data_IF_824492077771
#
_entry.id   IF_824492077771
#
_cell.length_a   1.000
_cell.length_b   1.000
_cell.length_c   1.000
_cell.angle_alpha   90.00
_cell.angle_beta   90.00
_cell.angle_gamma   90.00
#
_symmetry.space_group_name_H-M   'P 1'
#
loop_
_entity.id
_entity.type
_entity.pdbx_description
1 polymer ?
#
# COMPACT_ATOMS: atom_id res chain seq x y z
N UNK A 1 -20.56 -29.17 -1.56
CA UNK A 1 -20.61 -28.23 -2.87
C UNK A 1 -19.43 -27.73 -2.77
N UNK A 2 -18.31 -27.36 -3.45
CA UNK A 2 -17.06 -27.08 -3.38
C UNK A 2 -16.78 -25.89 -4.27
N UNK A 3 -16.76 -24.67 -3.59
CA UNK A 3 -16.64 -23.54 -4.46
C UNK A 3 -15.46 -23.32 -4.95
N UNK A 4 -14.97 -23.30 -6.23
CA UNK A 4 -13.97 -23.07 -7.05
C UNK A 4 -13.74 -21.64 -6.99
N UNK A 5 -12.83 -20.95 -5.97
CA UNK A 5 -12.32 -19.93 -6.43
C UNK A 5 -11.46 -19.72 -7.26
N UNK A 6 -12.45 -18.84 -8.77
CA UNK A 6 -11.64 -18.40 -9.61
C UNK A 6 -10.72 -17.65 -9.55
N UNK A 7 -9.72 -17.97 -9.43
CA UNK A 7 -8.57 -16.72 -9.07
C UNK A 7 -8.20 -16.12 -11.12
N UNK A 8 -8.56 -14.65 -10.81
CA UNK A 8 -8.25 -13.96 -12.55
C UNK A 8 -7.20 -14.26 -12.71
N UNK A 9 -7.38 -15.39 -13.82
CA UNK A 9 -5.85 -15.06 -14.88
C UNK A 9 -5.54 -13.81 -15.30
N UNK A 10 -4.58 -13.24 -14.50
CA UNK A 10 -4.51 -12.06 -15.23
C UNK A 10 -3.30 -12.33 -16.84
N UNK A 11 -4.47 -11.76 -17.70
CA UNK A 11 -3.82 -12.43 -19.09
C UNK A 11 -2.72 -11.15 -19.74
N UNK A 12 -0.98 -11.04 -19.50
CA UNK A 12 -0.60 -10.23 -20.21
C UNK A 12 -1.09 -10.05 -21.63
N UNK A 13 -1.27 -8.46 -22.15
CA UNK A 13 -1.69 -8.32 -23.26
C UNK A 13 -0.30 -8.20 -24.15
N UNK A 14 -0.57 -7.84 -25.68
CA UNK A 14 0.97 -8.45 -26.69
C UNK A 14 1.77 -6.76 -25.99
N UNK A 15 3.21 -6.81 -26.65
CA UNK A 15 3.72 -5.41 -26.12
C UNK A 15 3.79 -4.26 -27.23
N UNK A 16 3.21 -3.21 -26.82
CA UNK A 16 2.70 -1.82 -27.33
C UNK A 16 4.58 -1.08 -27.37
N UNK A 17 3.73 -0.18 -28.04
CA UNK A 17 5.26 0.81 -28.45
C UNK A 17 5.95 1.42 -27.08
N UNK A 18 7.24 0.85 -27.33
CA UNK A 18 7.75 1.04 -25.22
C UNK A 18 7.92 2.57 -24.93
N UNK A 19 7.00 2.65 -23.92
CA UNK A 19 7.46 4.18 -23.62
C UNK A 19 8.77 4.30 -22.99
N UNK A 20 9.12 5.85 -22.91
CA UNK A 20 10.12 5.88 -22.04
C UNK A 20 10.54 6.19 -20.81
N UNK A 21 8.78 6.30 -19.96
CA UNK A 21 8.70 5.77 -18.82
C UNK A 21 8.72 4.31 -18.63
N UNK A 22 8.01 3.39 -19.25
CA UNK A 22 8.02 1.96 -19.07
C UNK A 22 9.34 1.74 -18.91
N UNK A 23 10.53 2.23 -19.60
CA UNK A 23 11.90 2.09 -19.63
C UNK A 23 12.43 2.67 -18.16
N UNK A 24 12.13 3.51 -17.96
CA UNK A 24 12.58 4.50 -16.74
C UNK A 24 12.25 3.36 -15.78
N UNK A 25 10.88 3.14 -15.83
CA UNK A 25 10.51 1.94 -14.79
C UNK A 25 10.81 0.61 -14.72
N UNK A 26 10.80 0.03 -15.83
CA UNK A 26 11.83 -1.20 -16.06
C UNK A 26 13.37 -0.98 -15.34
N UNK A 27 13.87 -0.23 -15.39
CA UNK A 27 15.21 -0.24 -14.72
C UNK A 27 15.37 0.16 -13.34
N UNK A 28 14.45 1.45 -13.04
CA UNK A 28 14.72 1.62 -11.53
C UNK A 28 13.31 0.64 -10.66
N UNK A 29 12.69 0.35 -11.20
CA UNK A 29 11.43 -0.55 -10.02
C UNK A 29 12.06 -2.24 -9.78
N UNK A 30 12.33 -2.64 -10.18
CA UNK A 30 13.25 -4.07 -9.76
C UNK A 30 14.44 -3.69 -8.85
N UNK A 31 15.13 -2.67 -8.77
CA UNK A 31 15.69 -2.20 -8.17
C UNK A 31 15.05 -1.62 -6.67
N UNK A 32 14.40 -0.85 -6.67
CA UNK A 32 13.37 0.00 -5.68
C UNK A 32 12.82 -1.13 -4.96
N UNK A 33 12.07 -2.64 -5.88
CA UNK A 33 11.32 -3.62 -5.41
C UNK A 33 11.82 -5.01 -4.55
N UNK A 34 13.33 -4.64 -4.77
CA UNK A 34 13.98 -5.84 -4.66
C UNK A 34 13.81 -7.27 -4.31
N UNK A 35 13.55 -7.71 -5.31
CA UNK A 35 13.60 -9.23 -5.27
C UNK A 35 11.91 -9.48 -4.19
N UNK A 36 10.88 -9.76 -4.98
CA UNK A 36 9.83 -10.33 -4.21
C UNK A 36 10.14 -11.54 -3.73
N UNK A 37 10.56 -11.90 -2.35
CA UNK A 37 10.51 -13.84 -2.15
C UNK A 37 8.98 -14.14 -2.40
N UNK A 38 7.95 -13.80 -1.76
CA UNK A 38 6.80 -14.43 -1.94
C UNK A 38 5.67 -13.32 -2.57
N UNK A 39 4.25 -13.90 -3.85
CA UNK A 39 3.86 -13.42 -4.42
C UNK A 39 4.20 -12.51 -5.81
N UNK A 40 2.84 -11.67 -6.32
CA UNK A 40 3.34 -11.04 -7.31
C UNK A 40 2.61 -9.80 -7.41
N UNK A 41 3.65 -8.75 -8.49
CA UNK A 41 2.68 -7.56 -8.37
C UNK A 41 3.00 -7.28 -9.86
N UNK A 42 2.07 -6.95 -10.27
CA UNK A 42 1.48 -6.50 -12.04
C UNK A 42 1.50 -4.93 -11.90
N UNK A 43 2.39 -4.13 -12.56
CA UNK A 43 2.18 -2.71 -12.57
C UNK A 43 1.91 -2.33 -13.94
N UNK A 44 0.70 -1.57 -14.31
CA UNK A 44 0.42 -1.35 -15.66
C UNK A 44 0.85 0.03 -15.43
N UNK A 45 1.95 0.46 -16.68
CA UNK A 45 2.49 1.73 -16.87
C UNK A 45 1.24 2.75 -17.67
N UNK A 46 1.54 3.60 -17.82
CA UNK A 46 0.73 4.40 -18.44
C UNK A 46 0.56 4.41 -20.59
N UNK A 47 1.69 3.94 -20.76
CA UNK A 47 1.64 3.43 -21.58
C UNK A 47 0.67 2.17 -22.36
N UNK A 48 0.54 1.58 -21.30
CA UNK A 48 -0.61 0.20 -21.04
C UNK A 48 0.37 -1.27 -21.39
N UNK A 49 1.70 -0.87 -21.23
CA UNK A 49 2.54 -2.04 -20.46
C UNK A 49 2.64 -2.40 -19.61
N UNK A 50 2.42 -3.55 -19.39
CA UNK A 50 2.89 -4.02 -18.22
C UNK A 50 4.28 -4.92 -17.80
N UNK A 51 4.46 -4.80 -16.60
CA UNK A 51 5.58 -5.21 -15.27
C UNK A 51 4.91 -6.08 -14.52
N UNK A 52 5.43 -7.57 -14.81
CA UNK A 52 5.13 -8.36 -13.76
C UNK A 52 6.65 -8.80 -12.85
N UNK A 53 6.12 -8.45 -11.59
CA UNK A 53 6.93 -9.02 -10.84
C UNK A 53 6.73 -10.04 -9.71
N UNK A 54 7.68 -11.27 -9.89
CA UNK A 54 6.77 -13.02 -9.23
C UNK A 54 7.73 -12.75 -8.50
N UNK A 55 7.38 -13.56 -7.02
CA UNK A 55 8.40 -13.60 -6.23
C UNK A 55 8.67 -15.64 -6.39
N UNK A 56 9.51 -15.79 -5.77
CA UNK A 56 10.52 -17.06 -6.05
C UNK A 56 8.99 -18.36 -5.09
N UNK A 57 8.45 -17.60 -4.16
CA UNK A 57 7.85 -18.54 -3.35
C UNK A 57 6.16 -17.90 -4.23
N UNK A 58 5.08 -18.70 -3.56
CA UNK A 58 3.37 -18.12 -3.84
C UNK A 58 3.25 -17.37 -2.67
N UNK A 59 2.25 -16.74 -2.68
CA UNK A 59 2.07 -15.51 -1.93
C UNK A 59 0.84 -14.44 -2.58
N UNK A 60 0.86 -13.27 -2.17
CA UNK A 60 -0.21 -12.54 -1.77
C UNK A 60 -0.22 -11.69 -3.66
N UNK A 61 -1.10 -11.43 -4.39
CA UNK A 61 -1.32 -10.74 -5.70
C UNK A 61 -1.78 -9.53 -5.75
N UNK A 62 -0.90 -8.74 -6.36
CA UNK A 62 -1.68 -7.48 -6.68
C UNK A 62 -1.74 -6.77 -7.52
N UNK A 63 -2.26 -5.51 -8.13
CA UNK A 63 -1.92 -4.86 -9.38
C UNK A 63 -2.12 -3.10 -8.85
N UNK A 64 -1.22 -2.63 -9.83
CA UNK A 64 -1.13 -1.34 -9.65
C UNK A 64 -1.22 -0.58 -10.66
N UNK A 65 -1.49 0.07 -11.35
CA UNK A 65 -2.05 0.96 -12.47
C UNK A 65 -1.11 2.15 -12.35
N UNK A 66 0.01 2.54 -13.35
CA UNK A 66 -0.25 4.14 -13.17
C UNK A 66 -0.23 4.95 -14.23
N UNK A 67 -1.18 5.98 -13.77
CA UNK A 67 -1.99 6.89 -14.75
C UNK A 67 -0.76 8.49 -15.12
N UNK A 68 0.32 8.71 -14.34
CA UNK A 68 0.82 9.56 -13.97
C UNK A 68 2.44 9.38 -13.79
N UNK A 69 2.99 10.10 -14.23
CA UNK A 69 4.55 10.04 -14.05
C UNK A 69 4.92 10.95 -12.79
N UNK A 70 4.01 11.61 -11.91
CA UNK A 70 4.16 12.47 -11.43
C UNK A 70 3.96 11.57 -9.69
N UNK A 71 3.98 10.26 -9.86
CA UNK A 71 4.25 9.41 -8.79
C UNK A 71 5.25 9.35 -8.55
N UNK A 72 6.41 8.98 -9.37
CA UNK A 72 7.64 8.74 -8.95
C UNK A 72 8.24 10.02 -8.63
N UNK A 73 7.96 11.31 -8.85
CA UNK A 73 8.43 12.36 -8.45
C UNK A 73 8.04 12.61 -7.05
N UNK A 74 6.83 11.76 -6.62
CA UNK A 74 6.15 11.93 -5.06
C UNK A 74 7.24 11.21 -4.17
N UNK A 75 7.54 10.07 -5.01
CA UNK A 75 7.51 8.51 -4.34
C UNK A 75 9.25 9.44 -3.93
N UNK A 76 9.62 9.70 -4.57
CA UNK A 76 11.48 10.04 -4.13
C UNK A 76 11.68 11.13 -3.38
N UNK A 77 10.40 12.09 -3.43
CA UNK A 77 10.87 13.54 -2.34
C UNK A 77 9.63 13.31 -1.27
N UNK A 78 8.97 12.26 -1.27
CA UNK A 78 8.62 12.62 0.42
C UNK A 78 7.85 10.80 0.62
N UNK A 79 8.43 9.72 -0.10
CA UNK A 79 8.39 8.51 0.56
C UNK A 79 6.71 7.57 0.36
N UNK A 80 6.50 7.18 1.58
CA UNK A 80 5.52 6.69 1.47
C UNK A 80 4.36 7.83 1.90
N UNK A 81 4.30 8.48 2.05
CA UNK A 81 3.06 10.12 2.12
C UNK A 81 3.12 10.48 0.32
N UNK A 82 4.26 10.59 -0.32
CA UNK A 82 4.38 10.50 -1.47
C UNK A 82 3.52 9.72 -2.30
N UNK A 83 3.53 8.60 -2.15
CA UNK A 83 2.79 7.51 -2.37
C UNK A 83 1.60 7.43 -2.25
N UNK A 84 0.74 7.43 -1.09
CA UNK A 84 -0.44 7.83 -0.60
C UNK A 84 -1.06 9.03 -0.89
N UNK A 85 -0.21 10.19 -1.25
CA UNK A 85 -0.83 11.35 -1.65
C UNK A 85 -0.90 11.26 -3.37
N UNK A 86 -0.19 10.43 -3.90
CA UNK A 86 -0.66 9.58 -5.70
C UNK A 86 -1.75 9.51 -5.85
N UNK A 87 -1.80 8.49 -4.87
CA UNK A 87 -3.20 8.04 -5.20
C UNK A 87 -4.59 8.82 -5.01
N UNK A 88 -4.40 9.15 -3.77
CA UNK A 88 -5.66 10.05 -3.67
C UNK A 88 -5.94 11.47 -4.90
N UNK A 89 -5.03 11.81 -5.67
CA UNK A 89 -4.56 12.61 -6.52
C UNK A 89 -4.78 12.28 -7.92
N UNK A 90 -5.06 10.64 -8.00
CA UNK A 90 -5.46 9.55 -9.00
C UNK A 90 -4.37 9.33 -9.71
N UNK A 91 -3.16 9.54 -9.13
CA UNK A 91 -2.18 9.81 -10.36
C UNK A 91 -1.77 7.74 -10.40
N UNK A 92 -2.54 6.81 -9.83
CA UNK A 92 -2.17 5.53 -9.71
C UNK A 92 -2.96 5.11 -9.14
N UNK A 93 -3.76 3.84 -9.27
CA UNK A 93 -5.21 3.37 -9.13
C UNK A 93 -4.78 2.23 -8.67
N UNK A 94 -5.77 1.02 -8.23
CA UNK A 94 -5.70 -0.71 -8.35
C UNK A 94 -6.70 -0.93 -8.25
N UNK A 95 -7.16 -2.33 -8.03
CA UNK A 95 -8.14 -2.54 -8.17
C UNK A 95 -8.55 -3.45 -6.37
N UNK A 96 -7.84 -3.25 -6.04
CA UNK A 96 -8.00 -3.80 -4.21
C UNK A 96 -6.83 -3.35 -3.47
N UNK A 97 -7.26 -2.12 -2.87
CA UNK A 97 -6.01 -1.26 -1.55
C UNK A 97 -5.50 -2.54 -0.85
N UNK A 98 -6.43 -3.36 -0.25
CA UNK A 98 -5.73 -4.10 0.71
C UNK A 98 -4.63 -4.74 0.30
N UNK A 99 -5.12 -5.68 -1.02
CA UNK A 99 -4.21 -6.90 -1.44
C UNK A 99 -2.78 -6.36 -1.82
N UNK A 100 -2.90 -4.79 -2.54
CA UNK A 100 -1.56 -4.23 -3.02
C UNK A 100 -1.05 -3.49 -1.74
N UNK A 101 -1.77 -3.68 -0.66
CA UNK A 101 -0.52 -2.80 0.84
C UNK A 101 -0.22 -4.20 1.53
N UNK A 102 -1.01 -5.45 1.45
CA UNK A 102 -0.43 -6.66 1.46
C UNK A 102 1.03 -6.86 1.28
N UNK A 103 1.20 -6.86 -0.24
CA UNK A 103 1.84 -7.47 -1.06
C UNK A 103 3.16 -6.25 -0.74
N UNK A 104 2.76 -4.85 -0.68
CA UNK A 104 4.20 -4.03 -0.50
C UNK A 104 4.42 -4.31 0.94
N UNK A 105 3.65 -4.67 1.84
CA UNK A 105 4.26 -4.72 3.09
C UNK A 105 5.38 -6.20 3.13
N UNK A 106 4.79 -7.17 2.53
CA UNK A 106 5.26 -8.42 2.69
C UNK A 106 7.32 -8.33 1.95
N UNK A 107 7.04 -7.42 1.25
CA UNK A 107 8.37 -6.76 0.19
C UNK A 107 9.15 -5.65 0.94
N UNK A 108 8.66 -4.98 2.18
CA UNK A 108 9.44 -4.15 2.56
C UNK A 108 9.68 -4.87 4.19
N UNK A 109 9.06 -6.08 4.58
CA UNK A 109 9.58 -6.82 5.85
C UNK A 109 10.72 -7.64 5.03
N UNK A 110 10.78 -8.20 4.16
CA UNK A 110 12.03 -8.63 3.43
C UNK A 110 13.44 -8.17 3.36
N UNK A 111 13.00 -6.87 2.29
CA UNK A 111 14.07 -5.41 2.23
C UNK A 111 14.76 -5.00 3.98
N UNK A 112 13.64 -5.54 5.22
CA UNK A 112 14.38 -5.16 6.29
C UNK A 112 15.31 -6.64 6.65
N UNK A 113 15.47 -7.95 6.28
CA UNK A 113 16.22 -8.78 6.95
C UNK A 113 17.33 -8.57 6.20
N UNK A 114 17.61 -8.36 4.69
CA UNK A 114 18.59 -8.08 3.76
C UNK A 114 19.36 -6.84 4.49
N UNK A 115 20.81 -7.24 4.80
CA UNK A 115 21.83 -6.02 5.05
C UNK A 115 22.15 -4.90 3.77
N UNK A 116 21.23 -3.80 4.19
CA UNK A 116 21.62 -2.76 3.24
C UNK A 116 22.41 -1.66 3.97
N UNK A 117 23.36 -1.54 3.91
CA UNK A 117 23.76 -0.21 4.72
C UNK A 117 23.83 0.92 3.99
N UNK A 118 23.91 1.07 2.46
CA UNK A 118 23.28 2.32 2.22
C UNK A 118 22.07 2.50 1.84
N UNK A 119 20.88 2.51 2.09
CA UNK A 119 19.43 2.18 2.73
C UNK A 119 19.27 2.39 4.29
N UNK A 120 20.62 2.22 4.95
CA UNK A 120 20.35 2.56 6.54
C UNK A 120 20.48 4.12 6.22
N UNK A 121 21.61 4.37 5.37
CA UNK A 121 22.29 5.89 6.20
C UNK A 121 21.25 6.59 5.31
N UNK A 122 20.99 6.47 3.85
CA UNK A 122 19.59 7.15 3.11
C UNK A 122 18.44 7.05 3.88
N UNK A 123 18.07 6.03 4.87
CA UNK A 123 17.17 6.10 5.52
C UNK A 123 17.21 7.22 7.20
N UNK A 124 18.82 6.79 7.23
CA UNK A 124 18.97 7.82 8.11
C UNK A 124 19.26 9.47 8.15
N UNK A 125 19.68 9.39 6.75
CA UNK A 125 19.51 11.00 6.53
C UNK A 125 18.08 11.81 5.91
N UNK A 126 17.14 10.68 5.69
CA UNK A 126 16.34 11.31 5.45
C UNK A 126 14.86 11.14 6.52
N UNK A 127 15.18 10.69 7.83
CA UNK A 127 14.78 10.64 8.64
C UNK A 127 15.04 11.86 9.63
N UNK A 128 16.95 12.41 9.41
CA UNK A 128 17.45 13.72 10.00
C UNK A 128 16.87 14.72 9.57
N UNK A 129 16.21 14.51 7.85
CA UNK A 129 15.61 15.61 7.18
C UNK A 129 13.80 15.89 7.18
N UNK A 130 13.77 15.10 7.69
CA UNK A 130 12.14 14.30 8.60
C UNK A 130 11.93 15.13 9.63
N UNK A 131 12.48 15.97 9.91
CA UNK A 131 12.23 16.89 11.65
C UNK A 131 11.22 17.51 11.46
N UNK A 132 10.35 17.18 12.51
CA UNK A 132 8.69 18.07 12.46
C UNK A 132 9.51 19.65 12.67
N UNK A 133 9.17 20.31 11.77
CA UNK A 133 9.26 21.47 10.73
C UNK A 133 7.79 22.40 11.63
N UNK A 134 7.83 22.97 12.77
CA UNK A 134 6.68 24.11 12.86
C UNK A 134 5.72 24.16 11.41
N UNK A 135 6.05 24.29 10.46
CA UNK A 135 5.67 24.80 9.56
C UNK A 135 4.79 23.35 8.74
N UNK A 136 5.64 22.19 8.35
CA UNK A 136 5.22 21.24 8.24
C UNK A 136 4.09 20.74 9.38
N UNK A 137 3.91 20.70 10.66
CA UNK A 137 3.18 20.57 11.63
C UNK A 137 2.36 21.07 11.48
N UNK A 138 2.25 22.63 11.24
CA UNK A 138 0.67 23.55 11.01
C UNK A 138 0.24 23.19 9.42
N UNK A 139 1.06 22.56 8.15
CA UNK A 139 -0.06 21.76 7.59
C UNK A 139 -0.26 20.69 7.74
N UNK A 140 -0.31 19.86 8.69
CA UNK A 140 -0.73 18.78 8.91
C UNK A 140 -1.86 18.97 9.65
N UNK A 141 -1.78 19.77 10.72
CA UNK A 141 -2.75 20.10 11.44
C UNK A 141 -4.02 21.11 11.05
N UNK A 142 -3.78 21.85 10.10
CA UNK A 142 -4.94 22.59 8.87
C UNK A 142 -5.57 21.56 8.48
N UNK A 143 -5.66 20.20 8.36
CA UNK A 143 -5.85 19.30 7.83
C UNK A 143 -6.83 18.80 8.83
N UNK A 144 -7.70 19.04 10.06
CA UNK A 144 -8.30 18.87 10.77
C UNK A 144 -9.77 18.98 10.30
N UNK A 145 -10.30 17.74 9.98
CA UNK A 145 -11.53 17.50 9.80
C UNK A 145 -12.54 17.50 10.91
N UNK A 146 -13.22 18.46 10.64
CA UNK A 146 -14.14 18.57 11.73
C UNK A 146 -15.50 17.11 11.05
N UNK A 147 -14.41 15.97 11.40
CA UNK A 147 -15.52 14.26 11.66
C UNK A 147 -16.03 14.42 12.77
N UNK A 148 -17.26 14.69 12.63
CA UNK A 148 -18.15 14.76 14.41
C UNK A 148 -18.55 12.59 14.54
N UNK A 149 -19.19 12.82 15.53
CA UNK A 149 -19.50 11.69 16.02
C UNK A 149 -20.78 11.03 15.08
N UNK A 150 -21.12 11.90 14.09
CA UNK A 150 -21.89 11.82 12.64
C UNK A 150 -21.41 10.89 11.89
N UNK A 151 -19.57 10.86 11.62
CA UNK A 151 -19.54 10.52 10.71
C UNK A 151 -19.04 9.24 11.03
N UNK A 152 -18.33 9.20 12.43
CA UNK A 152 -17.71 8.07 12.79
C UNK A 152 -19.27 6.93 13.36
N UNK A 153 -20.18 7.38 13.41
CA UNK A 153 -21.71 6.38 13.76
C UNK A 153 -22.25 5.27 12.33
N UNK A 154 -21.07 6.15 11.80
CA UNK A 154 -21.52 5.26 10.06
C UNK A 154 -21.36 3.53 9.54
N UNK A 155 -19.92 3.82 10.94
CA UNK A 155 -19.18 2.87 10.45
C UNK A 155 -18.40 2.05 11.78
N UNK A 156 -18.84 2.82 13.01
CA UNK A 156 -17.78 2.00 14.15
C UNK A 156 -19.12 1.04 14.54
N UNK A 157 -19.07 0.56 16.06
CA UNK A 157 -20.11 -0.25 16.61
C UNK A 157 -20.91 0.55 17.76
N UNK A 158 -22.32 0.19 18.04
CA UNK A 158 -22.53 1.08 18.87
C UNK A 158 -21.96 1.85 19.90
N UNK A 159 -20.95 1.29 20.40
CA UNK A 159 -19.92 1.74 21.45
C UNK A 159 -18.87 2.97 21.51
N UNK A 160 -19.60 3.15 20.03
CA UNK A 160 -18.51 4.17 19.21
C UNK A 160 -16.64 3.52 19.55
N UNK A 161 -16.77 2.65 19.97
CA UNK A 161 -15.28 1.91 19.85
C UNK A 161 -14.02 2.30 18.96
N UNK A 162 -13.40 2.94 18.58
CA UNK A 162 -12.79 3.45 17.50
C UNK A 162 -11.02 2.44 18.03
N UNK A 163 -11.10 1.47 18.55
CA UNK A 163 -10.08 0.33 18.71
C UNK A 163 -10.12 -1.08 18.23
N UNK A 164 -9.33 -1.99 17.91
CA UNK A 164 -9.40 -3.11 17.47
C UNK A 164 -10.24 -3.86 18.17
N UNK A 165 -11.42 -4.32 17.96
CA UNK A 165 -11.82 -5.94 18.53
C UNK A 165 -11.42 -7.07 18.50
N UNK A 166 -11.82 -7.71 19.61
CA UNK A 166 -11.41 -8.93 19.95
C UNK A 166 -11.90 -10.67 19.34
N UNK A 167 -11.80 -10.47 18.15
CA UNK A 167 -13.01 -11.92 17.52
C UNK A 167 -12.19 -13.16 17.72
N UNK A 168 -13.01 -14.11 18.37
CA UNK A 168 -13.07 -15.68 18.63
C UNK A 168 -12.94 -16.44 16.99
N UNK A 169 -13.44 -17.44 17.48
CA UNK A 169 -13.02 -18.69 16.43
C UNK A 169 -14.63 -18.93 15.45
N UNK A 170 -15.23 -18.55 16.70
CA UNK A 170 -16.65 -18.71 16.26
C UNK A 170 -17.11 -17.26 15.45
N UNK A 171 -18.12 -17.49 14.58
CA UNK A 171 -18.89 -16.27 13.89
C UNK A 171 -19.19 -15.11 14.59
N UNK A 172 -18.30 -14.06 14.30
CA UNK A 172 -19.25 -12.23 15.78
C UNK A 172 -19.58 -11.51 14.86
N UNK A 173 -20.39 -10.73 14.83
CA UNK A 173 -20.48 -8.82 14.51
C UNK A 173 -19.30 -8.37 15.11
N UNK A 174 -19.30 -6.91 14.94
CA UNK A 174 -18.46 -6.03 15.50
C UNK A 174 -18.47 -5.43 16.66
N UNK A 175 -19.89 -5.58 16.48
CA UNK A 175 -20.24 -5.02 18.31
C UNK A 175 -20.10 -6.10 19.11
N UNK A 176 -20.16 -7.26 19.23
CA UNK A 176 -19.97 -8.54 20.01
C UNK A 176 -18.42 -8.50 20.17
N UNK A 177 -17.65 -8.41 19.23
CA UNK A 177 -16.53 -8.63 19.61
C UNK A 177 -15.73 -7.59 20.16
N UNK A 178 -16.33 -6.19 20.21
CA UNK A 178 -16.14 -4.94 20.77
C UNK A 178 -16.19 -5.59 22.30
N UNK A 179 -17.20 -6.09 22.58
CA UNK A 179 -17.82 -6.39 23.83
C UNK A 179 -17.04 -7.19 24.33
N UNK A 180 -16.53 -8.39 23.74
CA UNK A 180 -15.71 -9.36 24.45
C UNK A 180 -14.70 -8.89 24.45
N UNK A 181 -14.04 -7.97 23.89
CA UNK A 181 -12.86 -6.86 24.39
C UNK A 181 -13.21 -6.37 25.39
N UNK A 182 -14.02 -5.57 25.09
CA UNK A 182 -14.48 -4.74 26.95
C UNK A 182 -14.16 -5.94 28.45
N UNK A 183 -15.18 -7.07 28.15
CA UNK A 183 -15.39 -7.92 28.71
C UNK A 183 -13.54 -8.53 29.27
N UNK A 184 -12.74 -8.83 28.77
CA UNK A 184 -11.52 -9.41 28.92
C UNK A 184 -10.58 -7.98 29.95
N UNK A 185 -10.64 -6.88 29.64
CA UNK A 185 -9.79 -5.96 29.89
C UNK A 185 -10.18 -4.97 31.20
#
# INVERSE_FOLDING_TARGET
MTVEQSSPRLRAPAPGRRSLIAALLQRTLPWLMGRLACGQLVVETPGRDYLVFRGTEPGPSAQLSIHHPRLMQRVLTSGDVGFAQSYMAGEWSTPDLHALLTVLSAISQENRTAPRPRLRIARRLRHALNRNTRRGSRRNIAAHYDLGNAFYGLWLDAGMNYSSALFSTAPQTLDQAQEAKLERV
#
